data_IF_724115060812
#
_entry.id   IF_724115060812
#
_cell.length_a   1.000
_cell.length_b   1.000
_cell.length_c   1.000
_cell.angle_alpha   90.00
_cell.angle_beta   90.00
_cell.angle_gamma   90.00
#
_symmetry.space_group_name_H-M   'P 1'
#
loop_
_entity.id
_entity.type
_entity.pdbx_description
1 polymer ?
#
# COMPACT_ATOMS: atom_id res chain seq x y z
N UNK A 1 9.51 12.26 19.69
CA UNK A 1 9.64 11.14 18.68
C UNK A 1 8.25 10.27 19.02
N UNK A 2 7.12 10.14 17.82
CA UNK A 2 6.16 9.40 18.10
C UNK A 2 7.02 7.69 17.18
N UNK A 3 7.07 6.61 18.59
CA UNK A 3 7.49 5.44 18.18
C UNK A 3 6.19 4.91 17.56
N UNK A 4 6.05 4.86 15.99
CA UNK A 4 5.51 3.67 14.94
C UNK A 4 5.46 2.79 15.25
N UNK A 5 4.59 1.81 16.09
CA UNK A 5 4.83 0.31 15.96
C UNK A 5 4.43 -0.58 14.37
N UNK A 6 5.32 -1.11 13.74
CA UNK A 6 5.07 -1.80 12.35
C UNK A 6 5.01 -3.12 12.89
N UNK A 7 4.52 -3.76 12.08
CA UNK A 7 4.03 -5.10 12.33
C UNK A 7 3.99 -5.81 10.58
N UNK A 8 4.67 -7.46 10.39
CA UNK A 8 4.38 -7.49 8.91
C UNK A 8 4.24 -9.52 9.55
N UNK A 9 3.60 -9.48 10.89
CA UNK A 9 3.03 -10.93 11.19
C UNK A 9 1.61 -10.56 10.83
N UNK A 10 1.23 -11.82 9.81
CA UNK A 10 0.07 -11.92 9.57
C UNK A 10 -1.45 -12.41 10.75
N UNK A 11 -0.75 -13.00 11.65
CA UNK A 11 -1.59 -12.79 12.46
C UNK A 11 -1.62 -12.53 13.18
N UNK A 12 -0.68 -11.56 13.66
CA UNK A 12 -0.82 -10.16 13.99
C UNK A 12 -1.55 -9.07 13.74
N UNK A 13 -1.88 -8.96 12.40
CA UNK A 13 -1.99 -7.70 11.62
C UNK A 13 -4.00 -8.37 11.67
N UNK A 14 -4.26 -9.33 11.40
CA UNK A 14 -5.65 -9.79 11.60
C UNK A 14 -5.94 -10.04 12.92
N UNK A 15 -5.58 -9.86 14.65
CA UNK A 15 -5.36 -9.38 15.65
C UNK A 15 -5.83 -8.16 15.91
N UNK A 16 -4.88 -7.50 15.39
CA UNK A 16 -5.18 -5.93 15.43
C UNK A 16 -5.99 -5.45 15.22
N UNK A 17 -6.03 -5.53 13.46
CA UNK A 17 -7.61 -5.38 13.09
C UNK A 17 -9.06 -5.81 13.44
N UNK A 18 -8.92 -6.79 13.92
CA UNK A 18 -10.37 -7.41 14.94
C UNK A 18 -10.44 -6.95 16.40
N UNK A 19 -9.43 -6.26 17.14
CA UNK A 19 -8.92 -5.83 18.08
C UNK A 19 -9.70 -4.14 18.28
N UNK A 20 -9.24 -3.45 17.04
CA UNK A 20 -9.46 -1.96 17.24
C UNK A 20 -10.75 -1.66 15.91
N UNK A 21 -11.55 -2.48 14.96
CA UNK A 21 -12.90 -3.06 14.64
C UNK A 21 -14.05 -2.78 16.21
N UNK A 22 -13.49 -3.48 16.94
CA UNK A 22 -14.41 -4.07 18.12
C UNK A 22 -13.93 -2.76 18.73
N UNK A 23 -13.21 -1.95 19.31
CA UNK A 23 -13.17 -0.59 19.80
C UNK A 23 -13.51 0.40 19.02
N UNK A 24 -14.83 0.27 19.17
CA UNK A 24 -15.72 2.27 19.11
C UNK A 24 -15.27 3.26 19.97
N UNK A 25 -14.27 2.80 20.83
CA UNK A 25 -13.66 4.44 21.27
C UNK A 25 -13.56 5.60 20.36
N UNK A 26 -14.15 6.93 20.88
CA UNK A 26 -14.68 8.23 20.30
C UNK A 26 -12.77 8.64 20.47
N UNK A 27 -11.41 8.34 20.58
CA UNK A 27 -10.50 8.33 20.45
C UNK A 27 -9.59 7.66 19.37
N UNK A 28 -9.79 6.48 18.58
CA UNK A 28 -9.11 5.90 17.38
C UNK A 28 -9.96 6.32 16.47
N UNK A 29 -8.99 6.19 15.47
CA UNK A 29 -8.91 6.11 14.05
C UNK A 29 -8.58 4.62 13.32
N UNK A 30 -9.09 4.52 12.62
CA UNK A 30 -8.65 3.55 11.17
C UNK A 30 -8.72 3.94 9.62
N UNK A 31 -7.79 4.09 9.34
CA UNK A 31 -7.09 4.37 8.19
C UNK A 31 -6.69 3.11 6.96
N UNK A 32 -7.96 2.78 6.67
CA UNK A 32 -7.10 1.48 6.04
C UNK A 32 -6.93 2.19 3.78
N UNK A 33 -5.60 1.92 3.73
CA UNK A 33 -5.68 2.40 2.27
C UNK A 33 -5.93 1.23 1.57
N UNK A 34 -6.72 1.71 0.60
CA UNK A 34 -8.32 1.42 0.12
C UNK A 34 -7.87 1.12 -1.77
N UNK A 35 -6.59 0.85 -1.60
CA UNK A 35 -6.16 0.41 -3.12
C UNK A 35 -5.46 -1.12 -3.13
N UNK A 36 -4.93 -1.66 -2.46
CA UNK A 36 -4.46 -3.31 -2.35
C UNK A 36 -5.10 -3.73 -1.36
N UNK A 37 -5.78 -3.78 0.15
CA UNK A 37 -6.46 -4.31 0.81
C UNK A 37 -8.03 -4.86 0.57
N UNK A 38 -8.51 -4.59 -0.30
CA UNK A 38 -9.76 -4.84 -1.01
C UNK A 38 -9.72 -5.57 -2.61
N UNK A 39 -8.33 -6.31 -3.02
CA UNK A 39 -8.13 -7.26 -3.52
C UNK A 39 -7.52 -8.29 -3.18
N UNK A 40 -6.40 -8.24 -2.09
CA UNK A 40 -5.76 -9.07 -1.49
C UNK A 40 -6.54 -10.05 -0.95
N UNK A 41 -7.33 -9.32 0.41
CA UNK A 41 -7.90 -9.48 1.33
C UNK A 41 -9.38 -10.33 0.99
N UNK A 42 -10.18 -9.81 -0.06
CA UNK A 42 -11.25 -10.01 -0.06
C UNK A 42 -10.94 -11.24 -1.14
N UNK A 43 -9.42 -10.93 -2.44
CA UNK A 43 -9.29 -12.70 -2.96
C UNK A 43 -9.26 -13.57 -2.31
N UNK A 44 -8.09 -13.70 -1.04
CA UNK A 44 -7.92 -14.91 -0.08
C UNK A 44 -9.27 -15.18 0.27
N UNK A 45 -10.19 -14.24 1.14
CA UNK A 45 -11.35 -14.40 2.07
C UNK A 45 -12.09 -14.86 1.51
N UNK A 46 -12.31 -14.58 0.30
CA UNK A 46 -13.35 -15.43 -1.16
C UNK A 46 -12.48 -16.93 -1.66
N UNK A 47 -11.53 -16.77 -1.82
CA UNK A 47 -11.28 -18.17 -2.44
C UNK A 47 -10.94 -19.15 -1.03
N UNK A 48 -11.36 -19.00 -0.09
CA UNK A 48 -11.41 -19.79 1.11
C UNK A 48 -12.67 -20.90 0.74
N UNK A 49 -13.82 -20.22 0.17
CA UNK A 49 -15.11 -20.80 -0.13
C UNK A 49 -15.34 -21.29 -1.37
N UNK A 50 -14.45 -20.68 -2.26
CA UNK A 50 -14.44 -20.99 -4.04
C UNK A 50 -14.07 -22.47 -4.23
N UNK A 51 -14.49 -23.43 -4.86
CA UNK A 51 -14.15 -24.78 -5.41
C UNK A 51 -13.01 -24.37 -6.32
N UNK A 52 -12.14 -24.97 -6.30
CA UNK A 52 -10.19 -25.20 -6.80
C UNK A 52 -10.23 -24.64 -8.36
N UNK A 53 -10.62 -23.94 -8.26
CA UNK A 53 -10.59 -23.29 -10.12
C UNK A 53 -9.18 -23.29 -10.15
N UNK A 54 -8.28 -23.83 -10.71
CA UNK A 54 -6.79 -23.51 -11.20
C UNK A 54 -6.73 -22.09 -11.76
N UNK A 55 -6.35 -21.45 -10.63
CA UNK A 55 -6.65 -19.88 -11.37
C UNK A 55 -4.87 -19.97 -11.79
N UNK A 56 -4.32 -19.92 -12.74
CA UNK A 56 -3.39 -19.23 -13.30
C UNK A 56 -3.11 -17.53 -12.63
N UNK A 57 -2.79 -18.10 -11.38
CA UNK A 57 -2.06 -16.85 -11.00
C UNK A 57 -0.43 -16.44 -10.68
N UNK A 58 -0.35 -16.28 -11.95
CA UNK A 58 0.79 -15.32 -12.93
C UNK A 58 0.91 -14.17 -12.29
N UNK A 59 0.85 -13.49 -11.24
CA UNK A 59 0.93 -12.35 -10.77
C UNK A 59 1.96 -11.04 -12.31
N UNK A 60 1.19 -10.48 -12.52
CA UNK A 60 1.65 -9.81 -13.97
C UNK A 60 3.71 -9.33 -13.20
N UNK A 61 4.49 -9.57 -14.34
CA UNK A 61 5.30 -9.62 -13.73
C UNK A 61 5.65 -8.04 -13.96
N UNK A 62 6.29 -6.97 -13.23
CA UNK A 62 5.98 -5.65 -13.82
C UNK A 62 7.47 -5.37 -14.42
N UNK A 63 8.59 -6.32 -15.08
CA UNK A 63 9.36 -6.08 -16.49
C UNK A 63 9.00 -6.68 -17.63
N UNK A 64 7.93 -7.08 -17.58
CA UNK A 64 7.25 -8.00 -18.65
C UNK A 64 6.29 -6.54 -19.44
N UNK A 65 5.97 -5.31 -18.31
CA UNK A 65 5.20 -3.93 -18.61
C UNK A 65 6.58 -3.17 -18.87
N UNK A 66 7.74 -3.21 -19.42
CA UNK A 66 8.51 -2.07 -19.97
C UNK A 66 8.69 -2.52 -21.13
N UNK A 67 8.35 -1.76 -22.21
CA UNK A 67 8.44 -2.31 -23.34
C UNK A 67 9.04 -0.73 -23.53
N UNK A 68 10.12 -0.99 -24.73
CA UNK A 68 10.72 0.13 -25.20
C UNK A 68 11.07 1.57 -24.54
N UNK A 69 11.82 0.93 -23.54
CA UNK A 69 11.75 1.97 -22.34
C UNK A 69 10.49 3.08 -21.63
N UNK A 70 9.33 2.37 -21.83
CA UNK A 70 8.07 2.61 -21.00
C UNK A 70 7.59 1.56 -20.68
N UNK A 71 7.08 2.14 -19.19
CA UNK A 71 6.54 1.09 -18.27
C UNK A 71 4.93 1.52 -18.68
N UNK A 72 4.22 0.22 -18.77
CA UNK A 72 2.53 0.51 -19.28
C UNK A 72 2.15 -0.12 -17.94
N UNK A 73 1.28 0.66 -17.23
CA UNK A 73 0.40 0.18 -16.03
C UNK A 73 -0.86 -0.34 -17.17
N UNK A 74 -0.73 -1.94 -17.22
CA UNK A 74 -1.94 -2.51 -18.32
C UNK A 74 -2.30 -3.73 -16.80
N UNK A 75 -3.73 -3.51 -17.07
CA UNK A 75 -4.47 -4.39 -16.29
C UNK A 75 -5.51 -5.07 -16.46
N UNK A 76 -6.60 -6.08 -15.92
CA UNK A 76 -7.21 -6.88 -15.79
C UNK A 76 -8.92 -5.78 -15.34
N UNK A 77 -8.42 -4.64 -15.14
CA UNK A 77 -9.30 -4.06 -13.68
C UNK A 77 -9.45 -2.89 -14.60
N UNK A 78 -8.72 -2.32 -15.83
CA UNK A 78 -9.31 -1.30 -16.55
C UNK A 78 -8.54 -1.74 -18.14
N UNK A 79 -9.74 -2.75 -18.68
CA UNK A 79 -9.31 -2.86 -20.10
C UNK A 79 -9.71 -1.47 -20.81
N UNK A 80 -8.55 -1.69 -22.19
CA UNK A 80 -8.58 -1.47 -23.10
C UNK A 80 -8.16 0.23 -22.65
N UNK A 81 -7.29 0.80 -21.84
CA UNK A 81 -6.42 1.90 -21.40
C UNK A 81 -5.68 1.25 -20.44
N UNK A 82 -4.00 2.29 -20.59
CA UNK A 82 -2.64 2.04 -19.79
C UNK A 82 -2.26 3.59 -19.51
N UNK A 83 -2.02 3.82 -18.20
CA UNK A 83 -0.99 4.99 -17.84
C UNK A 83 0.44 4.13 -18.35
N UNK A 84 1.60 5.39 -18.78
CA UNK A 84 2.83 5.23 -19.49
C UNK A 84 3.69 5.99 -19.02
N UNK A 85 4.62 5.28 -18.10
CA UNK A 85 5.57 6.37 -17.94
C UNK A 85 7.10 5.92 -18.39
N UNK A 86 7.92 6.98 -18.71
CA UNK A 86 9.25 6.64 -19.37
C UNK A 86 10.29 6.12 -17.86
N UNK A 87 10.83 5.30 -18.35
CA UNK A 87 11.89 4.58 -17.24
C UNK A 87 13.09 4.96 -17.59
N UNK A 88 13.72 5.93 -16.60
CA UNK A 88 14.91 6.04 -16.72
C UNK A 88 16.25 5.26 -16.24
N UNK A 89 15.55 4.75 -14.81
CA UNK A 89 16.66 3.07 -14.82
C UNK A 89 15.58 2.35 -13.89
N UNK A 90 15.62 0.89 -13.97
CA UNK A 90 15.35 0.14 -12.81
C UNK A 90 16.38 0.61 -11.60
N UNK A 91 15.57 0.32 -10.54
CA UNK A 91 16.19 0.66 -9.14
C UNK A 91 16.50 -0.88 -8.38
N UNK A 92 14.77 -1.49 -8.55
CA UNK A 92 14.76 -2.75 -7.88
C UNK A 92 13.99 -3.71 -8.05
N UNK A 93 13.67 -4.83 -8.75
CA UNK A 93 13.13 -5.86 -8.96
C UNK A 93 12.90 -6.97 -8.58
N UNK A 94 12.18 -7.62 -8.16
CA UNK A 94 12.17 -8.98 -6.83
C UNK A 94 10.47 -9.50 -6.62
N UNK A 95 10.47 -10.59 -7.23
CA UNK A 95 9.40 -11.55 -6.17
C UNK A 95 9.01 -11.60 -4.48
N UNK A 96 8.03 -11.24 -4.28
CA UNK A 96 8.17 -11.09 -2.67
C UNK A 96 6.97 -12.71 -2.49
N UNK A 97 6.55 -13.01 -1.07
CA UNK A 97 5.77 -14.13 -1.17
C UNK A 97 4.39 -13.52 -1.29
N UNK A 98 4.40 -12.62 -1.14
CA UNK A 98 2.77 -11.70 -1.29
C UNK A 98 3.08 -11.09 -3.10
N UNK A 99 3.81 -10.85 -3.42
CA UNK A 99 3.81 -9.66 -4.80
C UNK A 99 4.76 -9.51 -5.69
N UNK A 100 4.76 -8.98 -7.18
CA UNK A 100 6.00 -8.70 -7.84
C UNK A 100 6.29 -7.18 -7.29
N UNK A 101 6.95 -6.93 -7.10
CA UNK A 101 7.50 -5.32 -6.42
C UNK A 101 8.96 -4.77 -7.37
N UNK A 102 8.41 -3.86 -8.41
CA UNK A 102 9.03 -3.24 -9.19
C UNK A 102 8.93 -1.95 -8.58
N UNK A 103 10.75 -1.41 -8.56
CA UNK A 103 10.95 0.13 -8.25
C UNK A 103 11.39 0.76 -9.33
N UNK A 104 11.40 1.81 -9.78
CA UNK A 104 12.09 2.53 -10.56
C UNK A 104 12.10 3.59 -10.53
N UNK A 105 12.89 4.55 -11.59
CA UNK A 105 13.39 5.68 -11.53
C UNK A 105 12.75 6.14 -12.56
N UNK A 106 11.90 7.11 -13.22
CA UNK A 106 10.90 7.73 -14.25
C UNK A 106 11.37 9.09 -14.58
N UNK A 107 11.37 9.36 -15.97
CA UNK A 107 12.07 10.59 -16.61
C UNK A 107 11.56 12.18 -15.62
N UNK A 108 9.60 11.98 -15.36
CA UNK A 108 9.57 13.04 -14.71
C UNK A 108 8.73 12.91 -13.28
N UNK A 109 8.48 11.90 -13.32
CA UNK A 109 7.63 11.35 -12.00
C UNK A 109 8.51 10.71 -10.86
N UNK A 110 9.72 11.38 -10.54
CA UNK A 110 11.08 10.81 -9.56
C UNK A 110 10.81 9.22 -9.73
N UNK A 111 10.80 8.57 -8.59
CA UNK A 111 10.76 7.40 -7.63
C UNK A 111 9.37 6.69 -7.87
N UNK A 112 9.01 5.55 -8.34
CA UNK A 112 8.36 5.00 -9.00
C UNK A 112 8.04 3.29 -8.05
N UNK A 113 7.16 3.39 -7.57
CA UNK A 113 7.11 2.02 -6.77
C UNK A 113 5.47 1.32 -7.66
N UNK A 114 5.98 0.05 -7.54
CA UNK A 114 4.45 -0.95 -8.60
C UNK A 114 4.60 -2.15 -7.75
N UNK A 115 3.59 -2.74 -7.80
CA UNK A 115 3.61 -4.14 -7.10
C UNK A 115 2.00 -4.70 -7.81
N UNK A 116 2.77 -5.92 -8.06
CA UNK A 116 2.17 -6.78 -9.45
C UNK A 116 1.42 -6.28 -10.64
N UNK A 117 2.67 -4.90 -11.22
CA UNK A 117 2.26 -4.42 -12.05
C UNK A 117 1.68 -3.00 -12.39
N UNK A 118 1.05 -2.66 -10.86
CA UNK A 118 0.47 -1.32 -10.62
C UNK A 118 0.88 -0.55 -9.97
N UNK A 119 0.56 0.48 -10.71
CA UNK A 119 1.44 1.76 -9.77
C UNK A 119 0.80 2.47 -8.22
N UNK A 120 2.24 2.09 -7.28
CA UNK A 120 1.19 2.19 -5.96
C UNK A 120 1.48 3.86 -5.66
N UNK A 121 2.89 4.71 -5.34
CA UNK A 121 3.04 5.86 -5.93
C UNK A 121 4.34 6.25 -6.40
N UNK A 122 3.94 7.56 -6.87
CA UNK A 122 5.27 8.37 -7.29
C UNK A 122 5.69 9.25 -6.05
N UNK A 123 6.69 9.74 -6.40
CA UNK A 123 7.55 10.79 -5.57
C UNK A 123 6.95 12.29 -5.96
N UNK A 124 6.52 12.24 -7.30
CA UNK A 124 5.84 13.66 -7.66
C UNK A 124 4.85 14.17 -7.32
N UNK A 125 3.56 13.07 -7.40
CA UNK A 125 1.98 13.35 -6.95
C UNK A 125 1.77 12.61 -5.37
N UNK A 126 2.78 11.87 -4.90
CA UNK A 126 2.37 11.12 -3.08
C UNK A 126 1.31 11.81 -2.34
N UNK A 127 1.95 13.25 -2.43
CA UNK A 127 1.04 14.13 -1.37
C UNK A 127 -0.07 13.76 -1.64
N UNK A 128 -0.99 13.93 -3.18
CA UNK A 128 -1.98 14.10 -3.24
C UNK A 128 -3.12 12.86 -2.68
N UNK A 129 -2.59 11.55 -2.19
CA UNK A 129 -3.21 10.80 -1.76
C UNK A 129 -3.21 10.58 -0.71
N UNK A 130 -1.46 10.51 -0.20
CA UNK A 130 -1.11 10.47 1.33
C UNK A 130 -1.59 11.50 2.46
N UNK A 131 -1.95 13.39 1.74
CA UNK A 131 -2.46 13.56 2.61
C UNK A 131 -4.11 13.67 2.66
N UNK A 132 -4.43 13.25 1.77
CA UNK A 132 -6.08 12.83 1.27
C UNK A 132 -6.65 11.97 2.49
N UNK A 133 -5.86 10.91 2.20
CA UNK A 133 -6.30 9.86 2.85
C UNK A 133 -5.91 9.75 4.72
N UNK A 134 -4.87 10.87 4.85
CA UNK A 134 -4.38 11.04 6.55
C UNK A 134 -5.71 12.01 6.85
N UNK A 135 -5.52 13.63 6.58
CA UNK A 135 -5.88 14.45 6.64
C UNK A 135 -7.16 14.41 6.80
N UNK A 136 -8.60 14.08 5.89
CA UNK A 136 -9.57 14.36 6.02
C UNK A 136 -10.14 13.62 7.09
N UNK A 137 -10.15 12.31 7.34
CA UNK A 137 -10.43 10.88 8.54
C UNK A 137 -9.99 11.54 9.69
N UNK A 138 -8.36 12.63 9.74
CA UNK A 138 -8.36 12.96 11.33
C UNK A 138 -8.55 14.30 11.51
N UNK A 139 -9.38 15.11 10.59
CA UNK A 139 -9.82 16.53 11.04
C UNK A 139 -11.19 16.14 11.16
N UNK A 140 -11.96 15.04 10.90
CA UNK A 140 -13.03 14.82 10.90
C UNK A 140 -13.55 14.81 12.14
N UNK A 141 -11.90 13.96 13.04
CA UNK A 141 -12.67 13.18 14.42
C UNK A 141 -12.20 14.19 15.37
N UNK A 142 -12.98 14.35 15.89
CA UNK A 142 -12.85 15.48 17.31
C UNK A 142 -11.79 15.48 18.31
N UNK A 143 -10.67 14.29 18.68
CA UNK A 143 -9.66 13.65 19.19
C UNK A 143 -9.01 12.44 18.66
N UNK A 144 -8.71 12.75 17.83
CA UNK A 144 -8.02 11.23 17.17
C UNK A 144 -6.54 11.17 17.69
N UNK A 145 -6.58 10.20 18.76
CA UNK A 145 -5.10 9.73 19.61
C UNK A 145 -4.51 8.02 19.06
N UNK A 146 -5.09 6.92 18.60
CA UNK A 146 -4.64 5.77 18.22
C UNK A 146 -4.89 5.90 16.91
N UNK A 147 -3.97 5.41 15.83
CA UNK A 147 -4.25 5.44 14.24
C UNK A 147 -3.89 3.88 14.02
N UNK A 148 -4.27 3.59 13.16
CA UNK A 148 -4.26 2.08 12.77
C UNK A 148 -4.04 2.64 11.08
N UNK A 149 -2.78 2.83 10.38
CA UNK A 149 -2.77 2.15 9.20
C UNK A 149 -2.61 0.86 8.19
N UNK A 150 -3.72 0.62 7.79
CA UNK A 150 -3.11 -0.77 6.93
C UNK A 150 -2.89 -0.20 5.76
N UNK A 151 -1.70 -1.10 5.25
CA UNK A 151 -1.15 -0.89 3.91
C UNK A 151 -0.32 0.38 3.26
N UNK A 152 0.55 0.54 4.22
CA UNK A 152 1.78 2.15 4.22
C UNK A 152 2.71 1.41 3.70
N UNK A 153 3.14 0.06 3.42
CA UNK A 153 4.51 0.44 3.55
C UNK A 153 5.21 1.47 3.14
N UNK A 154 5.04 2.19 2.18
CA UNK A 154 6.26 3.68 1.50
C UNK A 154 6.15 4.27 2.59
N UNK A 155 5.65 4.22 4.05
CA UNK A 155 5.95 5.15 4.99
C UNK A 155 5.07 6.88 4.86
N UNK A 156 4.55 6.93 3.61
CA UNK A 156 4.06 8.45 3.07
C UNK A 156 2.68 8.83 4.15
N UNK A 157 1.42 7.72 4.73
CA UNK A 157 0.71 7.99 5.42
C UNK A 157 1.13 8.29 6.55
N UNK A 158 2.26 7.77 6.87
CA UNK A 158 2.64 7.70 8.54
C UNK A 158 3.00 9.01 8.73
N UNK A 159 4.15 9.62 7.98
CA UNK A 159 4.62 10.58 7.91
C UNK A 159 3.17 12.25 8.00
N UNK A 160 2.06 12.06 7.31
CA UNK A 160 1.37 12.85 7.15
C UNK A 160 0.30 12.70 8.37
N UNK A 161 0.23 11.42 9.13
CA UNK A 161 -0.22 10.91 10.49
C UNK A 161 0.49 11.56 11.49
N UNK A 162 1.80 11.43 11.19
CA UNK A 162 2.87 12.03 12.36
C UNK A 162 2.72 13.44 12.50
N UNK A 163 1.93 14.54 12.08
CA UNK A 163 1.91 15.59 11.80
C UNK A 163 1.15 16.35 12.68
N UNK A 164 -0.42 15.60 13.05
CA UNK A 164 -1.42 15.71 14.12
C UNK A 164 -0.69 15.45 15.28
N UNK A 165 -0.60 16.74 16.34
CA UNK A 165 0.05 16.75 17.35
C UNK A 165 -0.71 16.24 18.47
N UNK A 166 -2.19 15.63 17.86
CA UNK A 166 -3.21 15.14 19.26
C UNK A 166 -2.57 13.57 18.97
N UNK A 167 -2.24 13.19 17.96
CA UNK A 167 -2.11 11.63 18.38
C UNK A 167 -0.62 11.24 18.76
N UNK A 168 -1.19 10.38 19.47
CA UNK A 168 -0.38 9.96 20.73
C UNK A 168 -0.07 8.24 20.20
N UNK A 169 -0.62 7.18 19.18
CA UNK A 169 -0.12 6.03 18.77
C UNK A 169 -0.35 6.21 17.36
N UNK A 170 0.66 5.62 16.62
CA UNK A 170 0.61 4.97 15.55
C UNK A 170 0.84 3.65 15.40
N UNK A 171 -0.30 2.91 14.79
CA UNK A 171 0.34 1.29 14.38
C UNK A 171 0.25 1.23 12.68
N UNK A 172 0.90 0.77 12.07
CA UNK A 172 1.44 0.38 11.06
C UNK A 172 1.37 -1.05 11.05
N UNK A 173 -0.23 -1.85 9.99
CA UNK A 173 0.51 -2.60 9.55
C UNK A 173 0.44 -3.10 8.27
N UNK A 174 1.64 -3.22 7.60
CA UNK A 174 2.33 -4.13 6.63
C UNK A 174 2.30 -5.25 6.03
N UNK A 175 1.80 -6.34 5.27
CA UNK A 175 2.07 -8.05 5.85
C UNK A 175 3.33 -8.14 4.79
N UNK A 176 3.85 -7.54 3.76
CA UNK A 176 4.61 -7.97 2.88
C UNK A 176 6.36 -6.93 3.41
N UNK A 177 7.10 -7.32 3.93
CA UNK A 177 8.38 -7.10 4.59
C UNK A 177 9.05 -6.41 3.59
N UNK A 178 9.20 -6.74 2.16
CA UNK A 178 9.53 -6.40 1.02
C UNK A 178 9.27 -5.56 0.63
N UNK A 179 7.75 -4.76 0.29
CA UNK A 179 7.63 -3.47 0.42
C UNK A 179 8.23 -2.64 0.97
N UNK A 180 8.55 -2.89 2.69
CA UNK A 180 8.91 -1.81 3.79
C UNK A 180 10.28 -1.42 3.64
N UNK A 181 11.49 -2.74 2.87
CA UNK A 181 12.45 -2.44 2.84
C UNK A 181 12.91 -2.16 1.55
N UNK A 182 12.02 -2.29 0.13
CA UNK A 182 11.77 -1.33 -0.55
C UNK A 182 11.67 -0.38 -0.48
N UNK A 183 11.20 0.40 0.40
CA UNK A 183 10.46 1.75 0.46
C UNK A 183 11.83 2.63 1.58
N UNK A 184 12.53 1.88 2.23
CA UNK A 184 14.05 2.14 3.05
C UNK A 184 14.96 2.59 2.24
N UNK A 185 15.01 2.12 1.32
CA UNK A 185 16.48 2.06 -0.04
C UNK A 185 16.11 3.52 -0.76
#
# INVERSE_FOLDING_TARGET
>A
SLEGKQTTDDDCVHTIVKRMTRTRSASSILLVSLLLFCTATITKALKKDLPSHKTTNMGLNGMDLIIDGWFHERGELWKGQAMSLKVKKVLDHYRTDFQDLLVFESEHHGNVLVLDGVIQVTTRDEFSYQEMIAHIPLFAHPNPKRVLVIGGGDGGVLREVARHKGVEEIIECEIDEGVIIASKK
#
